data_IF_904714796388
#
_entry.id   IF_904714796388
#
_cell.length_a   1.000
_cell.length_b   1.000
_cell.length_c   1.000
_cell.angle_alpha   90.00
_cell.angle_beta   90.00
_cell.angle_gamma   90.00
#
_symmetry.space_group_name_H-M   'P 1'
#
loop_
_entity.id
_entity.type
_entity.pdbx_description
1 polymer ?
#
# COMPACT_ATOMS: atom_id res chain seq x y z
N UNK A 1 4.55 14.88 -88.03
CA UNK A 1 2.69 14.22 -88.48
C UNK A 1 2.22 13.88 -87.32
N UNK A 2 0.55 14.57 -86.77
CA UNK A 2 -0.04 13.94 -86.62
C UNK A 2 -0.39 12.62 -85.41
N UNK A 3 -1.04 12.28 -84.18
CA UNK A 3 -2.60 13.38 -83.67
C UNK A 3 -2.60 12.63 -82.76
N UNK A 4 -3.65 13.51 -82.00
CA UNK A 4 -4.52 13.12 -80.69
C UNK A 4 -4.98 11.35 -80.09
N UNK A 5 -4.75 11.48 -78.92
CA UNK A 5 -6.00 10.54 -77.60
C UNK A 5 -6.89 9.70 -78.04
N UNK A 6 -7.09 8.99 -77.56
CA UNK A 6 -7.83 8.43 -76.27
C UNK A 6 -8.57 6.91 -75.79
N UNK A 7 -8.50 6.94 -74.60
CA UNK A 7 -9.70 5.77 -73.63
C UNK A 7 -8.85 4.53 -73.89
N UNK A 8 -9.31 3.41 -73.03
CA UNK A 8 -10.22 3.10 -71.55
C UNK A 8 -9.69 2.87 -70.96
N UNK A 9 -10.39 2.70 -69.60
CA UNK A 9 -9.93 1.63 -68.19
C UNK A 9 -10.23 0.03 -68.43
N UNK A 10 -9.18 -0.55 -68.25
CA UNK A 10 -9.85 -1.82 -66.75
C UNK A 10 -8.41 -2.24 -66.01
N UNK A 11 -7.96 -2.87 -64.81
CA UNK A 11 -8.14 -4.05 -64.59
C UNK A 11 -9.10 -4.54 -63.25
N UNK A 12 -8.80 -5.66 -62.87
CA UNK A 12 -9.67 -6.20 -62.14
C UNK A 12 -9.11 -6.04 -60.22
N UNK A 13 -10.29 -6.73 -59.94
CA UNK A 13 -9.80 -6.23 -58.46
C UNK A 13 -8.84 -7.49 -57.48
N UNK A 14 -8.23 -6.71 -57.13
CA UNK A 14 -7.52 -7.34 -55.35
C UNK A 14 -7.63 -7.17 -54.56
N UNK A 15 -7.73 -8.12 -53.34
CA UNK A 15 -8.51 -8.55 -51.70
C UNK A 15 -8.34 -7.41 -50.75
N UNK A 16 -9.34 -6.59 -50.42
CA UNK A 16 -9.38 -6.41 -48.95
C UNK A 16 -8.86 -7.05 -47.87
N UNK A 17 -7.57 -6.76 -47.43
CA UNK A 17 -6.91 -6.87 -46.26
C UNK A 17 -7.53 -5.88 -45.22
N UNK A 18 -8.50 -6.37 -44.35
CA UNK A 18 -8.83 -5.60 -42.85
C UNK A 18 -7.68 -5.71 -42.38
N UNK A 19 -7.31 -4.41 -42.70
CA UNK A 19 -6.01 -4.59 -41.29
C UNK A 19 -7.02 -3.99 -40.04
N UNK A 20 -7.85 -4.69 -38.71
CA UNK A 20 -8.04 -4.36 -37.73
C UNK A 20 -7.18 -3.99 -36.75
N UNK A 21 -7.38 -2.48 -36.72
CA UNK A 21 -6.03 -2.02 -36.16
C UNK A 21 -6.19 -1.99 -34.81
N UNK A 22 -6.16 -2.95 -33.55
CA UNK A 22 -6.49 -2.59 -32.34
C UNK A 22 -5.91 -1.61 -31.79
N UNK A 23 -6.47 -0.66 -31.00
CA UNK A 23 -5.49 0.72 -30.26
C UNK A 23 -5.78 0.19 -28.93
N UNK A 24 -4.38 -0.81 -28.33
CA UNK A 24 -4.09 -0.53 -27.11
C UNK A 24 -3.64 0.68 -26.45
N UNK A 25 -4.53 2.00 -26.13
CA UNK A 25 -4.38 2.79 -25.62
C UNK A 25 -4.25 2.49 -24.12
N UNK A 26 -2.74 2.72 -23.46
CA UNK A 26 -2.61 2.94 -21.96
C UNK A 26 -3.28 3.72 -21.41
N UNK A 27 -4.05 3.07 -20.48
CA UNK A 27 -4.75 3.81 -19.09
C UNK A 27 -4.23 4.57 -18.59
N UNK A 28 -4.94 5.69 -19.08
CA UNK A 28 -4.75 7.00 -18.05
C UNK A 28 -4.82 7.21 -16.46
N UNK A 29 -4.06 8.23 -16.04
CA UNK A 29 -4.37 8.18 -14.51
C UNK A 29 -5.81 7.89 -13.77
N UNK A 30 -6.42 8.92 -14.26
CA UNK A 30 -7.78 8.54 -14.02
C UNK A 30 -8.86 7.25 -14.22
N UNK A 31 -8.30 7.00 -15.11
CA UNK A 31 -9.21 5.52 -14.97
C UNK A 31 -8.71 4.55 -14.36
N UNK A 32 -7.65 4.83 -13.86
CA UNK A 32 -6.74 3.80 -12.85
C UNK A 32 -7.11 4.30 -11.54
N UNK A 33 -7.05 5.08 -11.14
CA UNK A 33 -7.70 5.57 -10.15
C UNK A 33 -9.42 5.18 -10.11
N UNK A 34 -10.28 5.27 -10.94
CA UNK A 34 -11.59 5.08 -10.53
C UNK A 34 -11.73 3.45 -10.91
N UNK A 35 -10.89 2.25 -11.54
CA UNK A 35 -10.52 1.05 -11.02
C UNK A 35 -10.25 0.79 -9.75
N UNK A 36 -9.44 1.62 -8.80
CA UNK A 36 -9.26 1.02 -7.64
C UNK A 36 -10.43 1.51 -6.55
N UNK A 37 -10.54 2.75 -6.38
CA UNK A 37 -11.90 3.12 -6.13
C UNK A 37 -13.13 2.04 -6.35
N UNK A 38 -13.50 1.52 -7.26
CA UNK A 38 -14.60 0.61 -7.80
C UNK A 38 -13.91 -0.64 -6.99
N UNK A 39 -13.02 -1.45 -6.83
CA UNK A 39 -12.40 -2.50 -6.19
C UNK A 39 -12.67 -2.44 -5.18
N UNK A 40 -12.09 -0.90 -4.07
CA UNK A 40 -12.66 -0.84 -2.70
C UNK A 40 -14.08 -1.28 -2.84
N UNK A 41 -14.54 -0.41 -3.61
CA UNK A 41 -16.18 -0.22 -3.02
C UNK A 41 -16.81 -1.77 -2.87
N UNK A 42 -16.21 -2.31 -4.00
CA UNK A 42 -16.85 -4.12 -4.31
C UNK A 42 -17.14 -4.85 -3.15
N UNK A 43 -15.17 -4.77 -2.23
CA UNK A 43 -15.30 -5.65 -1.27
C UNK A 43 -15.05 -5.00 0.31
N UNK A 44 -15.81 -4.39 0.76
CA UNK A 44 -15.43 -3.58 1.44
C UNK A 44 -16.34 -4.49 2.62
N UNK A 45 -17.66 -5.23 2.44
CA UNK A 45 -17.65 -6.44 3.64
C UNK A 45 -17.90 -7.62 2.97
N UNK A 46 -17.65 -7.77 1.70
CA UNK A 46 -17.64 -8.99 1.24
C UNK A 46 -16.29 -9.26 0.21
N UNK A 47 -16.07 -10.72 0.35
CA UNK A 47 -14.53 -11.06 0.17
C UNK A 47 -14.75 -10.93 -1.30
N UNK A 48 -13.52 -10.87 -2.29
CA UNK A 48 -13.24 -11.20 -3.29
C UNK A 48 -13.43 -12.61 -3.64
N UNK A 49 -13.34 -14.05 -2.79
CA UNK A 49 -14.03 -15.23 -2.62
C UNK A 49 -14.58 -15.44 -1.85
N UNK A 50 -16.16 -15.02 -2.18
CA UNK A 50 -16.90 -15.54 -1.05
C UNK A 50 -17.35 -17.20 -1.23
N UNK A 51 -16.21 -17.95 -1.48
CA UNK A 51 -16.66 -19.49 -1.95
C UNK A 51 -15.27 -20.13 -0.84
N UNK A 52 -14.56 -19.07 -0.11
CA UNK A 52 -12.66 -19.56 0.59
C UNK A 52 -13.36 -19.01 1.86
N UNK A 53 -13.95 -20.15 2.51
CA UNK A 53 -14.15 -19.51 4.08
C UNK A 53 -12.34 -19.18 5.23
N UNK A 54 -11.46 -20.05 4.62
CA UNK A 54 -9.96 -19.78 5.02
C UNK A 54 -9.17 -18.24 4.49
N UNK A 55 -9.12 -17.41 5.65
CA UNK A 55 -8.46 -17.94 7.24
C UNK A 55 -10.42 -17.78 8.06
N UNK A 56 -10.50 -18.83 8.85
CA UNK A 56 -11.34 -18.83 9.81
C UNK A 56 -10.86 -18.12 11.00
N UNK A 57 -11.86 -17.63 12.16
CA UNK A 57 -11.16 -16.75 13.30
C UNK A 57 -9.71 -17.98 13.85
N UNK A 58 -10.43 -19.24 14.08
CA UNK A 58 -10.03 -19.79 14.29
C UNK A 58 -8.37 -19.90 14.33
N UNK A 59 -8.11 -20.66 12.79
CA UNK A 59 -7.09 -20.17 12.45
C UNK A 59 -6.20 -19.13 12.40
N UNK A 60 -6.69 -17.80 12.54
CA UNK A 60 -6.01 -16.73 12.93
C UNK A 60 -5.66 -16.68 13.69
N UNK A 61 -6.61 -16.63 15.10
CA UNK A 61 -5.90 -17.38 16.13
C UNK A 61 -4.97 -18.22 16.72
N UNK A 62 -5.20 -19.16 16.38
CA UNK A 62 -4.17 -19.97 16.42
C UNK A 62 -2.87 -20.02 15.44
N UNK A 63 -2.30 -18.89 14.69
CA UNK A 63 -1.28 -18.79 14.07
C UNK A 63 -1.08 -17.54 14.18
N UNK A 64 -1.51 -16.38 15.30
CA UNK A 64 -1.47 -15.36 16.12
C UNK A 64 -0.62 -15.77 17.10
N UNK A 65 -1.40 -16.75 18.11
CA UNK A 65 -0.49 -17.56 19.00
C UNK A 65 0.96 -17.69 18.86
N UNK A 66 0.73 -18.66 17.65
CA UNK A 66 2.17 -19.75 17.51
C UNK A 66 3.13 -18.76 17.39
N UNK A 67 2.91 -17.14 16.42
CA UNK A 67 3.79 -16.13 16.31
C UNK A 67 4.38 -15.54 17.53
N UNK A 68 3.36 -15.47 18.23
CA UNK A 68 3.39 -14.78 19.16
C UNK A 68 4.56 -15.31 20.69
N UNK A 69 4.45 -16.58 19.78
CA UNK A 69 5.35 -17.32 21.08
C UNK A 69 6.88 -17.51 20.30
N UNK A 70 6.78 -17.72 19.27
CA UNK A 70 8.42 -16.97 18.56
C UNK A 70 8.91 -16.00 18.12
N UNK A 71 7.96 -14.90 18.05
CA UNK A 71 8.54 -13.46 18.15
C UNK A 71 8.45 -12.58 19.19
N UNK A 72 7.46 -12.81 20.30
CA UNK A 72 6.90 -12.34 21.38
C UNK A 72 5.39 -11.18 20.95
N UNK A 73 4.66 -10.66 21.96
CA UNK A 73 3.69 -10.05 21.81
C UNK A 73 4.50 -8.47 21.14
N UNK A 74 3.32 -8.27 19.80
CA UNK A 74 4.04 -7.14 19.44
C UNK A 74 3.07 -5.97 20.25
N UNK A 75 3.91 -4.54 20.46
CA UNK A 75 3.69 -3.77 21.39
C UNK A 75 3.14 -3.01 20.73
N UNK A 76 1.69 -2.79 21.40
CA UNK A 76 0.76 -2.36 20.51
C UNK A 76 0.96 -0.16 21.14
N UNK A 77 1.34 0.79 20.80
CA UNK A 77 1.26 2.05 21.14
C UNK A 77 0.40 2.24 20.78
N UNK A 78 -0.49 2.43 21.55
CA UNK A 78 -1.98 3.64 20.78
C UNK A 78 -1.41 4.77 20.44
N UNK A 79 -1.53 5.44 19.16
CA UNK A 79 -1.09 6.89 18.73
C UNK A 79 -1.93 7.70 19.73
N UNK A 80 -1.49 8.40 20.18
CA UNK A 80 -1.84 9.73 21.17
C UNK A 80 -1.82 10.82 19.94
N UNK A 81 -3.40 10.53 19.21
CA UNK A 81 -4.00 11.28 18.29
C UNK A 81 -4.33 12.71 18.23
N UNK A 82 -4.65 12.82 19.75
CA UNK A 82 -4.29 14.41 19.99
C UNK A 82 -3.18 14.83 20.57
N UNK A 83 -2.21 14.37 20.75
CA UNK A 83 -0.59 14.46 21.39
C UNK A 83 -0.11 15.27 20.23
N UNK A 84 0.68 16.46 20.89
CA UNK A 84 1.72 17.15 20.19
C UNK A 84 2.75 16.29 19.00
N UNK A 85 2.93 16.72 17.64
CA UNK A 85 4.04 16.15 16.39
C UNK A 85 4.89 15.73 17.21
N UNK A 86 5.59 14.33 17.45
CA UNK A 86 6.43 13.43 17.95
C UNK A 86 7.70 14.50 16.99
N UNK A 87 8.55 14.85 17.61
CA UNK A 87 9.92 15.47 17.13
C UNK A 87 10.93 14.62 15.97
N UNK A 88 10.28 13.35 15.92
CA UNK A 88 11.01 12.39 14.90
C UNK A 88 10.00 11.22 14.24
N UNK A 89 9.31 11.47 13.44
CA UNK A 89 8.51 10.42 12.60
C UNK A 89 9.01 9.55 11.89
N UNK A 90 10.42 8.98 12.17
CA UNK A 90 11.64 8.46 11.59
C UNK A 90 11.88 6.63 12.54
N UNK A 91 11.33 7.00 14.14
CA UNK A 91 11.63 5.81 14.50
C UNK A 91 9.94 4.52 15.22
N UNK A 92 8.84 5.19 14.36
CA UNK A 92 7.90 4.52 15.08
C UNK A 92 7.36 3.67 13.15
N UNK A 93 6.64 2.95 12.78
CA UNK A 93 6.08 2.14 12.12
C UNK A 93 4.61 1.92 13.19
N UNK A 94 4.05 3.14 13.47
CA UNK A 94 2.84 3.25 14.16
C UNK A 94 2.73 3.60 15.37
N UNK A 95 3.56 4.82 15.49
CA UNK A 95 2.99 6.42 16.49
C UNK A 95 3.56 7.61 15.75
N UNK A 96 2.98 8.02 14.79
CA UNK A 96 3.14 9.51 14.03
C UNK A 96 1.61 9.78 13.77
N UNK A 97 1.55 10.80 14.92
CA UNK A 97 0.31 11.45 15.37
C UNK A 97 -0.36 12.13 14.34
N UNK A 98 1.00 12.96 13.03
CA UNK A 98 0.64 13.30 11.66
C UNK A 98 -0.06 12.53 10.62
N UNK A 99 -0.90 12.50 10.18
CA UNK A 99 -1.11 11.71 9.08
C UNK A 99 -0.48 11.44 7.51
N UNK A 100 -0.21 13.14 7.20
CA UNK A 100 0.71 13.11 6.20
C UNK A 100 2.57 12.53 6.53
N UNK A 101 2.63 12.85 7.97
CA UNK A 101 4.02 12.04 7.80
C UNK A 101 3.81 10.79 8.08
N UNK A 102 2.61 10.10 8.55
CA UNK A 102 2.23 8.51 8.17
C UNK A 102 2.47 8.33 6.81
N UNK A 103 1.55 8.99 5.75
CA UNK A 103 1.42 8.72 4.34
C UNK A 103 3.11 8.88 3.54
N UNK A 104 3.89 9.89 4.56
CA UNK A 104 4.91 10.13 3.52
C UNK A 104 5.99 8.67 4.35
N UNK A 105 5.58 8.72 5.29
CA UNK A 105 6.59 7.51 6.06
C UNK A 105 6.46 6.20 5.39
N UNK A 106 4.97 5.91 4.89
CA UNK A 106 4.19 4.33 4.13
C UNK A 106 5.08 4.22 3.00
N UNK A 107 5.20 5.37 2.28
CA UNK A 107 6.02 5.96 0.75
C UNK A 107 7.31 5.84 0.63
N UNK A 108 8.08 6.52 1.85
CA UNK A 108 9.43 5.76 1.75
C UNK A 108 9.60 5.04 2.08
N UNK A 109 8.65 3.74 3.06
CA UNK A 109 9.21 2.46 3.10
C UNK A 109 8.71 1.55 2.00
N UNK A 110 8.50 1.98 0.89
CA UNK A 110 8.22 0.62 -0.57
C UNK A 110 9.32 0.42 -0.75
N UNK A 111 9.78 -0.63 -0.97
CA UNK A 111 10.75 -1.25 -1.91
C UNK A 111 12.03 -1.02 -1.13
N UNK A 112 12.15 -0.92 0.15
CA UNK A 112 13.40 -1.10 0.52
C UNK A 112 13.49 -1.34 2.38
N UNK A 113 14.31 -1.41 3.07
CA UNK A 113 14.94 -1.70 4.56
C UNK A 113 14.24 -0.74 5.30
N UNK A 114 13.61 -1.17 6.57
CA UNK A 114 13.13 -0.45 7.20
C UNK A 114 14.06 0.75 8.13
N UNK A 115 15.59 0.04 7.67
CA UNK A 115 16.78 0.97 8.10
C UNK A 115 16.70 2.05 7.27
N UNK A 116 16.78 1.96 5.82
CA UNK A 116 17.02 3.07 4.89
C UNK A 116 15.66 3.60 4.67
N UNK A 117 14.79 3.41 4.92
CA UNK A 117 12.90 4.04 5.46
C UNK A 117 12.87 4.81 6.75
N UNK A 118 13.78 4.54 7.31
CA UNK A 118 14.00 5.23 8.51
C UNK A 118 15.05 6.49 8.20
N UNK A 119 15.74 6.33 7.46
CA UNK A 119 17.36 7.27 7.17
C UNK A 119 16.43 8.23 6.46
N UNK A 120 15.31 7.92 5.26
CA UNK A 120 15.08 8.55 4.22
C UNK A 120 14.55 10.18 4.59
N UNK A 121 13.52 8.65 5.47
CA UNK A 121 12.67 10.24 6.76
C UNK A 121 13.74 11.13 7.09
N UNK A 122 14.27 11.10 7.97
CA UNK A 122 15.51 11.64 9.03
C UNK A 122 16.20 12.59 7.80
N UNK A 123 16.10 12.20 6.86
CA UNK A 123 17.19 13.10 6.02
C UNK A 123 16.07 14.30 5.39
N UNK A 124 14.80 13.54 5.19
CA UNK A 124 13.63 14.41 4.68
C UNK A 124 13.48 15.82 6.17
N UNK A 125 13.38 15.28 6.68
CA UNK A 125 13.30 16.20 8.21
C UNK A 125 14.59 17.01 8.38
N UNK A 126 15.55 16.56 8.37
CA UNK A 126 17.06 17.54 8.41
C UNK A 126 16.76 18.40 7.05
N UNK A 127 15.90 18.55 6.13
CA UNK A 127 16.27 19.09 4.43
C UNK A 127 15.23 20.19 4.69
N UNK A 128 13.95 20.36 5.37
CA UNK A 128 12.56 21.05 5.53
C UNK A 128 11.71 21.06 6.70
N UNK A 129 12.54 20.42 7.95
CA UNK A 129 12.11 20.36 9.22
C UNK A 129 11.57 21.39 9.52
N UNK A 130 12.41 22.69 9.17
CA UNK A 130 12.23 24.13 9.72
C UNK A 130 12.52 24.12 11.09
N UNK A 131 12.65 25.71 11.46
CA UNK A 131 13.08 25.77 13.16
C UNK A 131 12.20 25.73 13.84
N UNK A 132 10.73 26.02 13.59
CA UNK A 132 9.20 25.59 14.17
C UNK A 132 8.78 24.04 13.65
N UNK A 133 9.09 23.04 14.79
CA UNK A 133 8.55 21.54 14.11
C UNK A 133 7.41 21.61 14.34
N UNK A 134 6.22 22.31 14.43
CA UNK A 134 5.13 22.13 14.55
C UNK A 134 4.10 23.29 13.50
N UNK A 135 4.85 24.13 12.57
CA UNK A 135 4.68 24.57 11.75
C UNK A 135 4.83 23.94 9.81
N UNK A 136 3.87 22.75 9.96
CA UNK A 136 3.74 21.85 9.00
C UNK A 136 3.18 22.30 7.81
N UNK A 137 2.38 23.85 7.40
CA UNK A 137 1.92 24.77 6.63
C UNK A 137 3.43 25.08 5.97
N UNK A 138 4.35 25.68 6.56
CA UNK A 138 5.87 26.02 6.07
C UNK A 138 6.64 25.26 5.74
N UNK A 139 6.32 23.87 6.77
CA UNK A 139 7.67 22.72 6.39
C UNK A 139 7.13 21.94 5.02
N UNK A 140 6.07 21.66 4.70
CA UNK A 140 5.08 20.87 3.62
C UNK A 140 5.26 21.87 2.62
N UNK A 141 4.91 22.97 2.63
CA UNK A 141 5.22 24.02 1.65
C UNK A 141 6.81 24.18 0.88
N UNK A 142 7.18 24.07 1.65
CA UNK A 142 9.14 24.11 1.58
C UNK A 142 9.45 22.79 0.81
N UNK A 143 8.75 21.67 0.76
CA UNK A 143 8.87 20.08 0.49
C UNK A 143 7.85 20.27 -1.24
N UNK A 144 7.26 20.82 -1.40
CA UNK A 144 6.42 20.97 -2.44
C UNK A 144 7.12 22.38 -3.47
N UNK A 145 7.41 23.59 -2.97
CA UNK A 145 8.32 24.17 -3.76
C UNK A 145 9.88 23.85 -4.49
N UNK A 146 10.65 22.97 -3.80
CA UNK A 146 11.75 22.47 -3.44
C UNK A 146 11.93 22.14 -4.81
N UNK A 147 13.24 21.83 -5.34
CA UNK A 147 13.36 21.29 -7.19
C UNK A 147 13.50 20.06 -6.64
N UNK A 148 13.35 19.29 -7.36
CA UNK A 148 12.95 17.52 -7.38
C UNK A 148 14.34 16.95 -6.87
N UNK A 149 15.22 17.67 -7.24
CA UNK A 149 16.34 16.76 -7.02
C UNK A 149 16.83 17.23 -5.57
N UNK A 150 16.35 18.31 -4.94
CA UNK A 150 16.69 18.56 -3.79
C UNK A 150 16.09 17.54 -2.76
N UNK A 151 15.07 16.90 -3.04
CA UNK A 151 14.17 16.37 -2.67
C UNK A 151 14.55 14.90 -2.44
N UNK A 152 15.20 14.27 -3.94
CA UNK A 152 15.65 13.26 -4.11
C UNK A 152 16.95 12.89 -3.55
N UNK A 153 17.78 13.66 -3.04
CA UNK A 153 18.79 13.75 -2.04
C UNK A 153 18.92 13.63 -0.87
N UNK A 154 17.52 13.81 -0.40
CA UNK A 154 17.07 14.05 0.93
C UNK A 154 16.98 12.29 1.00
N UNK A 155 16.22 11.76 0.00
CA UNK A 155 15.46 10.78 0.98
C UNK A 155 16.48 9.42 -0.20
N UNK A 156 17.89 9.67 -0.40
CA UNK A 156 18.27 9.00 -1.44
C UNK A 156 18.47 7.70 -1.02
N UNK A 157 18.44 7.52 0.43
CA UNK A 157 19.04 6.10 1.37
C UNK A 157 17.84 5.04 1.19
N UNK A 158 16.91 5.70 0.91
CA UNK A 158 15.44 4.98 0.42
C UNK A 158 15.35 4.00 -0.31
N UNK A 159 16.28 4.32 -1.79
CA UNK A 159 15.93 3.73 -2.79
C UNK A 159 14.70 3.95 -3.87
N UNK A 160 14.75 4.01 -5.19
CA UNK A 160 13.60 4.74 -6.02
C UNK A 160 13.43 5.76 -5.55
N UNK A 161 14.62 6.81 -5.14
CA UNK A 161 14.16 8.23 -5.01
C UNK A 161 13.69 9.24 -5.53
N UNK A 162 13.75 9.27 -7.27
CA UNK A 162 13.49 9.98 -8.20
C UNK A 162 11.67 9.95 -7.87
N UNK A 163 10.99 8.59 -8.07
CA UNK A 163 9.82 8.13 -8.22
C UNK A 163 8.90 8.79 -6.42
N UNK A 164 9.92 8.33 -5.29
CA UNK A 164 9.12 8.75 -4.47
C UNK A 164 8.87 10.05 -3.74
N UNK A 165 9.77 10.81 -4.58
CA UNK A 165 10.10 12.39 -3.98
C UNK A 165 8.94 13.22 -5.19
N UNK A 166 9.06 12.54 -6.27
CA UNK A 166 7.48 13.21 -7.26
C UNK A 166 6.09 12.72 -6.60
N UNK A 167 6.11 11.64 -6.00
CA UNK A 167 5.38 10.96 -5.52
C UNK A 167 4.88 11.83 -4.40
N UNK A 168 5.68 12.27 -3.02
CA UNK A 168 5.25 13.19 -2.35
C UNK A 168 4.96 14.11 -2.37
N UNK A 169 6.00 15.13 -3.46
CA UNK A 169 5.59 16.55 -3.82
C UNK A 169 4.20 16.24 -4.41
N UNK A 170 3.48 15.31 -5.28
CA UNK A 170 2.01 15.39 -5.85
C UNK A 170 1.45 15.48 -4.82
N UNK A 171 2.05 14.21 -3.72
CA UNK A 171 0.45 14.41 -2.93
C UNK A 171 0.53 15.35 -1.88
N UNK A 172 1.12 16.20 -1.46
CA UNK A 172 1.51 17.23 -0.74
C UNK A 172 0.71 18.31 -1.57
N UNK A 173 0.62 18.74 -3.04
CA UNK A 173 0.32 19.48 -3.57
C UNK A 173 -1.07 19.48 -3.64
N UNK A 174 -1.51 18.02 -3.92
CA UNK A 174 -3.07 17.70 -4.20
C UNK A 174 -3.72 17.78 -2.65
N UNK A 175 -2.82 17.00 -1.68
CA UNK A 175 -3.44 17.76 -0.21
C UNK A 175 -4.16 19.38 0.02
N UNK A 176 -3.11 20.26 -0.25
CA UNK A 176 -3.44 21.67 -0.30
C UNK A 176 -4.38 21.84 -1.15
N UNK A 177 -4.49 21.39 -2.31
CA UNK A 177 -5.47 21.77 -3.71
C UNK A 177 -6.96 21.39 -3.15
N UNK A 178 -6.74 20.36 -2.63
CA UNK A 178 -8.36 19.83 -1.88
C UNK A 178 -8.68 20.19 -0.81
N UNK A 179 -7.63 20.65 0.11
CA UNK A 179 -8.54 20.85 1.42
C UNK A 179 -7.79 22.49 2.38
N UNK A 180 -6.98 23.24 1.00
CA UNK A 180 -6.62 24.83 1.30
C UNK A 180 -5.20 25.09 2.47
N UNK A 181 -5.42 23.69 3.08
CA UNK A 181 -3.91 23.64 4.45
C UNK A 181 -3.29 22.03 3.78
N UNK A 182 -1.98 22.04 4.82
CA UNK A 182 -1.87 20.57 4.37
C UNK A 182 -1.67 19.77 5.66
N UNK A 183 -2.91 19.53 5.86
CA UNK A 183 -3.51 18.47 6.88
C UNK A 183 -4.76 17.38 6.37
N UNK A 184 -4.93 16.15 6.81
CA UNK A 184 -5.64 15.61 6.78
C UNK A 184 -6.05 15.21 8.25
N UNK A 185 -5.60 15.24 9.37
CA UNK A 185 -5.90 15.27 10.97
C UNK A 185 -7.39 15.15 11.10
N UNK A 186 -8.53 15.79 10.21
CA UNK A 186 -9.57 15.70 10.12
C UNK A 186 -9.94 14.00 9.94
N UNK A 187 -9.74 13.31 9.20
CA UNK A 187 -9.87 11.64 9.30
C UNK A 187 -9.40 11.08 10.83
N UNK A 188 -8.66 11.64 11.77
CA UNK A 188 -8.47 11.20 12.31
C UNK A 188 -9.66 11.74 13.76
N UNK A 189 -10.05 13.28 13.76
CA UNK A 189 -10.55 13.87 14.75
C UNK A 189 -11.67 14.40 14.28
N UNK A 190 -12.24 13.24 13.08
CA UNK A 190 -13.68 14.41 13.09
C UNK A 190 -14.88 13.88 14.21
N UNK A 191 -16.08 14.57 14.39
CA UNK A 191 -16.90 14.25 14.83
C UNK A 191 -18.05 14.35 14.13
N UNK A 192 -19.19 13.84 14.16
CA UNK A 192 -19.15 12.10 14.14
C UNK A 192 -17.48 11.41 13.93
N UNK A 193 -17.12 10.58 14.09
CA UNK A 193 -15.66 10.01 13.83
C UNK A 193 -16.24 8.97 12.20
N UNK A 194 -15.54 9.32 11.31
CA UNK A 194 -15.36 8.61 9.60
C UNK A 194 -15.32 7.18 9.77
N UNK A 195 -15.88 6.22 8.90
CA UNK A 195 -16.07 5.11 9.13
C UNK A 195 -14.67 4.70 8.05
N UNK A 196 -14.27 3.84 8.70
CA UNK A 196 -12.63 3.23 8.02
C UNK A 196 -13.00 3.09 6.51
N UNK A 197 -13.76 2.96 5.83
CA UNK A 197 -14.19 2.80 4.86
C UNK A 197 -14.17 4.42 3.78
N UNK A 198 -14.75 5.61 4.67
CA UNK A 198 -14.43 6.58 4.07
C UNK A 198 -13.15 7.04 4.13
N UNK A 199 -11.97 6.99 5.08
CA UNK A 199 -11.13 6.75 5.49
C UNK A 199 -9.94 6.55 4.84
N UNK A 200 -10.28 5.01 3.80
CA UNK A 200 -9.45 3.99 2.87
C UNK A 200 -10.07 4.94 1.79
N UNK A 201 -11.13 5.72 1.08
CA UNK A 201 -11.53 6.13 -0.19
C UNK A 201 -11.27 7.40 -0.73
N UNK A 202 -10.89 8.11 0.74
CA UNK A 202 -9.94 9.29 0.84
C UNK A 202 -8.23 9.62 0.66
N UNK A 203 -7.65 8.48 1.32
CA UNK A 203 -6.54 7.98 1.24
C UNK A 203 -5.98 7.35 0.12
N UNK A 204 -7.30 6.45 -0.31
CA UNK A 204 -6.64 6.07 -1.99
C UNK A 204 -6.73 6.90 -3.00
N UNK A 205 -7.68 8.18 -3.00
CA UNK A 205 -7.70 8.95 -3.75
C UNK A 205 -6.51 9.84 -4.08
N UNK A 206 -5.91 9.81 -3.44
CA UNK A 206 -4.46 10.14 -3.89
C UNK A 206 -2.84 9.39 -4.94
N UNK A 207 -2.64 10.09 -5.74
CA UNK A 207 -1.87 9.71 -6.59
C UNK A 207 -0.21 8.85 -5.70
N UNK A 208 -0.17 7.57 -5.96
CA UNK A 208 0.67 6.94 -5.41
C UNK A 208 0.69 5.95 -4.09
N UNK A 209 -0.79 6.28 -3.54
CA UNK A 209 -1.64 6.20 -2.49
C UNK A 209 -2.43 4.45 -2.87
N UNK A 210 -2.18 3.30 -2.39
CA UNK A 210 -3.04 2.10 -2.92
C UNK A 210 -3.19 1.70 -1.70
N UNK A 211 -3.97 0.54 -1.93
CA UNK A 211 -5.14 -0.03 -0.54
C UNK A 211 -4.20 -0.62 0.67
N UNK A 212 -2.60 -1.04 0.15
CA UNK A 212 -1.82 -1.57 1.58
C UNK A 212 -1.67 0.19 1.82
N UNK A 213 -1.33 0.91 1.22
CA UNK A 213 -0.18 2.22 2.35
C UNK A 213 -1.53 2.58 2.94
N UNK A 214 -2.92 2.81 2.14
CA UNK A 214 -3.52 3.72 3.32
C UNK A 214 -4.47 2.31 4.34
N UNK A 215 -4.35 1.17 3.87
CA UNK A 215 -4.40 0.05 5.65
C UNK A 215 -3.33 0.84 6.37
N UNK A 216 -2.24 0.48 5.77
CA UNK A 216 -1.27 1.07 6.85
C UNK A 216 -1.42 2.34 8.09
N UNK A 217 -1.86 3.21 7.22
CA UNK A 217 -1.90 4.62 8.03
C UNK A 217 -3.51 4.05 8.78
N UNK A 218 -4.30 3.59 8.57
CA UNK A 218 -5.90 3.12 8.95
C UNK A 218 -4.95 2.69 10.70
N UNK A 219 -4.08 1.36 10.55
CA UNK A 219 -3.79 0.37 11.16
C UNK A 219 -2.54 0.90 12.23
N UNK A 220 -2.06 1.97 11.60
CA UNK A 220 -0.90 2.45 12.51
C UNK A 220 -1.08 3.69 12.63
N UNK A 221 -1.43 4.33 12.56
CA UNK A 221 -1.26 6.20 13.00
C UNK A 221 -3.02 6.00 13.19
N UNK A 222 -4.11 5.69 12.82
CA UNK A 222 -5.07 6.19 13.25
C UNK A 222 -5.97 5.18 13.97
N UNK A 223 -5.19 3.97 14.47
CA UNK A 223 -5.33 3.21 15.41
C UNK A 223 -7.05 2.21 14.85
N UNK A 224 -6.93 2.16 13.50
CA UNK A 224 -8.02 1.37 13.05
C UNK A 224 -8.19 0.12 12.88
N UNK A 225 -8.81 -0.81 12.40
CA UNK A 225 -8.78 -2.07 12.29
C UNK A 225 -9.04 -2.16 10.59
N UNK A 226 -7.72 -2.68 10.24
CA UNK A 226 -7.68 -2.53 8.85
C UNK A 226 -6.25 -3.71 8.69
N UNK A 227 -6.39 -4.56 7.29
CA UNK A 227 -5.58 -5.70 7.56
C UNK A 227 -4.64 -5.39 6.03
N UNK A 228 -3.52 -4.78 6.35
CA UNK A 228 -1.96 -4.42 4.84
C UNK A 228 -1.93 -5.92 4.80
N UNK A 229 -2.10 -5.55 3.67
CA UNK A 229 -0.90 -6.81 2.98
C UNK A 229 0.13 -6.65 1.91
N UNK A 230 1.41 -6.48 2.52
CA UNK A 230 2.58 -6.70 1.86
C UNK A 230 3.41 -8.14 1.06
N UNK A 231 4.71 -7.74 0.61
CA UNK A 231 5.18 -8.90 0.12
C UNK A 231 5.40 -10.03 0.80
N UNK A 232 5.67 -9.71 2.56
CA UNK A 232 5.77 -10.85 3.59
C UNK A 232 4.19 -11.49 3.69
N UNK A 233 3.11 -10.79 4.35
CA UNK A 233 2.37 -10.84 4.41
C UNK A 233 1.64 -11.93 3.61
N UNK A 234 1.55 -11.30 2.12
CA UNK A 234 0.80 -11.83 0.96
C UNK A 234 1.43 -13.59 0.75
N UNK A 235 3.38 -13.95 0.81
CA UNK A 235 3.54 -14.69 0.80
C UNK A 235 2.86 -16.05 1.84
N UNK A 236 3.14 -15.36 3.24
CA UNK A 236 2.89 -16.15 4.41
C UNK A 236 1.35 -16.69 4.41
N UNK A 237 0.71 -15.45 3.74
CA UNK A 237 -1.07 -16.18 3.55
C UNK A 237 -1.34 -17.10 2.35
N UNK A 238 -0.42 -17.06 1.08
CA UNK A 238 -0.15 -17.84 0.43
C UNK A 238 0.27 -19.61 0.93
N UNK A 239 1.28 -19.27 2.08
CA UNK A 239 1.91 -20.38 2.36
C UNK A 239 0.88 -21.11 3.66
N UNK A 240 -0.08 -20.62 4.32
CA UNK A 240 -1.36 -20.61 4.92
C UNK A 240 -2.23 -21.38 4.54
N UNK A 241 -2.47 -21.16 3.10
CA UNK A 241 -3.58 -21.70 2.17
C UNK A 241 -5.03 -20.29 2.99
N UNK A 242 -4.76 -19.20 3.38
CA UNK A 242 -5.52 -17.85 3.69
C UNK A 242 -6.27 -17.31 2.22
N UNK A 243 -5.44 -17.90 0.93
CA UNK A 243 -6.12 -16.79 0.13
C UNK A 243 -5.99 -18.49 -0.78
N UNK A 244 -7.38 -18.36 -2.17
CA UNK A 244 -6.99 -19.44 -2.96
C UNK A 244 -6.56 -19.28 -3.81
N UNK A 245 -5.69 -20.34 -4.71
CA UNK A 245 -4.65 -20.87 -5.51
C UNK A 245 -4.84 -19.48 -6.36
N UNK A 246 -6.39 -19.65 -7.25
CA UNK A 246 -7.07 -18.58 -8.12
C UNK A 246 -6.76 -16.82 -7.89
N UNK A 247 -6.14 -16.84 -6.54
CA UNK A 247 -5.72 -14.97 -6.39
C UNK A 247 -4.04 -14.91 -6.80
N UNK A 248 -3.53 -16.08 -7.47
CA UNK A 248 -2.68 -15.62 -8.09
C UNK A 248 -1.73 -15.21 -7.64
N UNK A 249 -1.17 -13.52 -8.01
CA UNK A 249 -0.40 -12.65 -7.50
C UNK A 249 -1.12 -11.52 -7.26
N UNK A 250 -2.23 -11.43 -7.27
CA UNK A 250 -3.46 -10.14 -7.00
C UNK A 250 -3.33 -10.18 -5.16
N UNK A 251 -2.29 -8.92 -5.16
CA UNK A 251 -2.21 -9.13 -3.92
C UNK A 251 -3.50 -7.92 -3.08
N UNK A 252 -4.61 -7.30 -4.39
CA UNK A 252 -5.44 -6.26 -3.68
C UNK A 252 -6.50 -7.26 -3.49
N UNK A 253 -7.01 -7.84 -4.26
CA UNK A 253 -7.78 -9.24 -3.75
C UNK A 253 -7.54 -9.94 -2.45
N UNK A 254 -6.26 -10.12 -2.17
CA UNK A 254 -5.73 -11.30 -1.20
C UNK A 254 -6.11 -10.26 0.05
N UNK A 255 -5.66 -8.44 -0.03
CA UNK A 255 -6.00 -7.51 1.17
C UNK A 255 -7.48 -7.44 1.46
N UNK A 256 -8.09 -7.16 0.43
CA UNK A 256 -9.21 -7.40 0.51
C UNK A 256 -10.21 -8.58 1.57
N UNK A 257 -9.88 -9.70 0.77
CA UNK A 257 -10.34 -11.14 1.77
C UNK A 257 -9.55 -11.19 2.76
N UNK A 258 -8.67 -10.90 2.96
CA UNK A 258 -7.95 -10.80 4.53
C UNK A 258 -8.28 -10.10 5.53
N UNK A 259 -9.00 -8.71 4.95
CA UNK A 259 -9.63 -7.50 6.06
C UNK A 259 -10.66 -8.00 6.14
N UNK A 260 -11.73 -8.68 5.32
CA UNK A 260 -12.81 -9.21 5.80
C UNK A 260 -12.77 -10.24 6.90
N UNK A 261 -11.96 -11.23 6.24
CA UNK A 261 -11.77 -12.49 7.27
C UNK A 261 -11.18 -12.22 8.45
N UNK A 262 -9.83 -12.20 8.77
CA UNK A 262 -9.44 -11.82 9.97
C UNK A 262 -9.99 -10.80 11.12
N UNK A 263 -10.45 -11.09 12.27
CA UNK A 263 -10.98 -10.40 13.59
C UNK A 263 -10.49 -9.06 13.90
N UNK A 264 -10.90 -8.38 13.50
CA UNK A 264 -10.39 -6.67 14.24
C UNK A 264 -8.97 -7.40 15.19
N UNK A 265 -9.64 -7.08 16.03
CA UNK A 265 -8.74 -7.58 17.24
C UNK A 265 -7.31 -7.85 17.03
N UNK A 266 -7.03 -8.99 15.73
CA UNK A 266 -5.90 -9.73 15.65
C UNK A 266 -5.20 -9.05 14.18
N UNK A 267 -5.83 -8.31 13.89
CA UNK A 267 -5.11 -7.55 12.42
C UNK A 267 -3.96 -6.72 12.98
N UNK A 268 -4.10 -6.08 13.66
CA UNK A 268 -2.51 -5.54 14.25
C UNK A 268 -1.52 -6.64 14.48
N UNK A 269 -1.47 -7.12 15.17
CA UNK A 269 -0.78 -8.30 15.95
C UNK A 269 -0.20 -9.12 14.94
N UNK A 270 -1.09 -9.87 13.83
CA UNK A 270 -0.58 -10.58 12.94
C UNK A 270 -0.50 -9.91 11.90
N UNK A 271 -0.87 -8.80 11.77
CA UNK A 271 0.10 -8.05 10.36
C UNK A 271 1.86 -7.70 11.01
N UNK A 272 2.31 -7.28 12.22
CA UNK A 272 3.56 -7.03 12.79
C UNK A 272 3.82 -8.44 12.70
N UNK A 273 3.68 -9.64 13.16
CA UNK A 273 4.19 -10.55 13.77
C UNK A 273 4.63 -11.40 12.33
N UNK A 274 3.43 -11.14 11.16
CA UNK A 274 3.92 -11.85 9.67
C UNK A 274 4.74 -10.89 9.19
N UNK A 275 4.85 -10.02 9.23
CA UNK A 275 6.21 -9.52 8.79
C UNK A 275 7.44 -9.16 9.37
N UNK A 276 7.45 -9.04 10.64
CA UNK A 276 8.65 -9.62 11.62
C UNK A 276 9.27 -11.47 11.26
N UNK A 277 8.58 -12.72 10.89
CA UNK A 277 8.14 -13.80 10.56
C UNK A 277 8.79 -14.02 9.26
N UNK A 278 8.17 -13.28 8.21
CA UNK A 278 8.57 -13.10 7.04
C UNK A 278 9.92 -12.44 6.34
N UNK A 279 10.65 -11.82 7.97
CA UNK A 279 11.77 -11.29 7.24
C UNK A 279 12.58 -11.79 7.87
N UNK A 280 12.46 -12.25 9.12
CA UNK A 280 13.66 -13.32 10.18
C UNK A 280 13.74 -15.00 9.55
N UNK A 281 12.60 -15.72 9.16
CA UNK A 281 12.81 -16.85 9.38
C UNK A 281 12.92 -17.77 8.20
N UNK A 282 14.39 -17.77 8.75
CA UNK A 282 15.21 -18.82 7.52
C UNK A 282 14.12 -19.85 6.34
N UNK A 283 12.95 -20.42 6.73
CA UNK A 283 12.42 -21.24 6.36
C UNK A 283 11.17 -20.22 5.24
N UNK A 284 11.22 -19.22 5.76
CA UNK A 284 10.20 -18.15 4.96
C UNK A 284 10.33 -16.93 4.42
N UNK A 285 11.78 -16.49 4.58
CA UNK A 285 12.30 -15.43 4.59
C UNK A 285 12.56 -14.90 2.58
N UNK A 286 12.03 -15.72 1.78
CA UNK A 286 12.14 -15.75 0.80
C UNK A 286 13.07 -16.05 -0.32
N UNK A 287 14.27 -16.39 0.72
CA UNK A 287 15.68 -16.50 0.03
C UNK A 287 16.03 -18.20 0.19
N UNK A 288 15.46 -18.97 1.18
CA UNK A 288 15.37 -20.03 1.47
C UNK A 288 13.69 -21.00 1.45
N UNK A 289 13.88 -21.87 0.85
CA UNK A 289 12.71 -22.31 1.25
C UNK A 289 12.81 -23.84 1.88
N UNK A 290 14.45 -24.37 2.22
CA UNK A 290 14.36 -25.79 2.69
C UNK A 290 14.71 -25.14 4.41
N UNK A 291 14.45 -24.34 4.85
CA UNK A 291 14.79 -24.36 6.65
C UNK A 291 13.40 -24.00 7.22
N UNK A 292 14.08 -25.09 8.04
CA UNK A 292 12.85 -24.88 9.59
C UNK A 292 11.66 -23.82 9.33
N UNK A 293 10.37 -24.04 9.64
CA UNK A 293 9.57 -23.29 9.93
C UNK A 293 8.22 -23.38 10.88
N UNK A 294 7.78 -22.93 12.07
CA UNK A 294 6.80 -23.09 12.56
C UNK A 294 5.45 -23.20 11.84
N UNK A 295 5.23 -22.08 11.19
CA UNK A 295 4.08 -22.13 10.45
C UNK A 295 4.20 -23.77 8.92
N UNK A 296 5.51 -23.79 8.45
CA UNK A 296 5.17 -25.33 8.30
C UNK A 296 4.95 -26.49 8.84
N UNK A 297 5.50 -26.19 10.13
CA UNK A 297 4.64 -27.55 10.84
C UNK A 297 3.48 -27.46 11.33
N UNK A 298 2.59 -26.65 11.65
CA UNK A 298 1.48 -26.36 11.59
C UNK A 298 0.52 -26.28 10.22
N UNK A 299 1.32 -26.04 8.82
CA UNK A 299 0.70 -26.50 8.00
C UNK A 299 0.76 -28.12 7.43
N UNK A 300 1.38 -29.12 7.88
CA UNK A 300 1.17 -30.30 8.00
C UNK A 300 0.52 -31.47 8.89
N UNK A 301 0.98 -30.97 10.16
CA UNK A 301 -0.44 -31.45 11.17
C UNK A 301 -1.88 -30.95 11.02
N UNK A 302 -1.95 -29.34 10.47
CA UNK A 302 -3.52 -29.51 10.03
C UNK A 302 -4.02 -30.25 8.83
N UNK A 303 -2.94 -30.42 7.80
CA UNK A 303 -3.59 -31.45 6.90
C UNK A 303 -3.38 -32.67 7.32
N UNK A 304 -3.08 -33.55 8.23
CA UNK A 304 -2.81 -34.63 8.99
C UNK A 304 -4.38 -34.83 9.93
N UNK A 305 -4.85 -33.69 9.87
CA UNK A 305 -6.56 -33.27 10.82
C UNK A 305 -7.22 -33.13 9.92
N UNK A 306 -7.57 -33.04 8.17
CA UNK A 306 -8.16 -32.60 7.37
C UNK A 306 -8.71 -34.03 5.91
#
# INVERSE_FOLDING_TARGET
>A
MKEQASADLSPSPSPSVLTKRASSSEPTSSSLKSKKLKLLSDYLDNSPFPNFPSPTASEAAAVQALLVKAHGQPKRSQPDIAGPPLKNSAETCGAVPNVIDSLIGTILSQNTSSKNSSAAKRGLDAAFGGDDPDDDEARFSAIVAAPLATVVDSIRSGGLANKKAATIQQLLATIHEKHGKYSLQHLATSDPPLSNDAIMRELVSYDGVGPKTASCVLLFCLGRASFAVDTHVFRLSRLLRWVPASCGTDRVRAQAHLDVRIPDALKHDLHVLMVTHGRVCKGCNGRSTSGACILKVYMREAKDLA
#
